data_IF_950840584979
#
_entry.id   IF_950840584979
#
_cell.length_a   1.000
_cell.length_b   1.000
_cell.length_c   1.000
_cell.angle_alpha   90.00
_cell.angle_beta   90.00
_cell.angle_gamma   90.00
#
_symmetry.space_group_name_H-M   'P 1'
#
loop_
_entity.id
_entity.type
_entity.pdbx_description
1 polymer ?
#
# COMPACT_ATOMS: atom_id res chain seq x y z
N UNK A 1 -2.68 11.97 -19.24
CA UNK A 1 -3.54 12.21 -18.39
C UNK A 1 -3.11 11.70 -16.95
N UNK A 2 -3.42 12.89 -15.85
CA UNK A 2 -3.18 12.83 -14.76
C UNK A 2 -3.07 10.91 -13.92
N UNK A 3 -2.82 10.41 -14.03
CA UNK A 3 -2.29 9.45 -12.75
C UNK A 3 -2.69 9.26 -11.41
N UNK A 4 -4.08 10.29 -11.31
CA UNK A 4 -4.63 10.20 -9.88
C UNK A 4 -5.63 9.20 -9.78
N UNK A 5 -5.20 7.61 -9.30
CA UNK A 5 -6.10 7.25 -9.03
C UNK A 5 -7.28 7.78 -7.71
N UNK A 6 -8.43 8.09 -8.24
CA UNK A 6 -9.21 8.83 -7.31
C UNK A 6 -8.98 7.77 -5.84
N UNK A 7 -8.64 9.08 -5.26
CA UNK A 7 -8.21 8.28 -3.74
C UNK A 7 -9.40 7.84 -3.04
N UNK A 8 -9.14 6.21 -3.16
CA UNK A 8 -10.65 5.38 -2.69
C UNK A 8 -10.63 5.57 -1.16
N UNK A 9 -11.65 5.52 -0.54
CA UNK A 9 -12.00 5.98 0.85
C UNK A 9 -11.90 4.11 0.91
N UNK A 10 -10.74 4.07 2.56
CA UNK A 10 -10.59 2.67 2.51
C UNK A 10 -12.06 2.63 3.64
N UNK A 11 -12.49 1.19 3.30
CA UNK A 11 -13.53 0.41 3.53
C UNK A 11 -13.08 -0.09 5.02
N UNK A 12 -13.70 -1.10 6.00
CA UNK A 12 -13.66 -1.72 7.41
C UNK A 12 -13.16 -2.76 6.48
N UNK A 13 -13.16 -3.35 5.31
CA UNK A 13 -12.57 -4.69 5.04
C UNK A 13 -11.69 -4.51 5.06
N UNK A 14 -10.49 -3.05 3.59
CA UNK A 14 -9.68 -2.80 3.53
C UNK A 14 -8.94 -2.75 4.76
N UNK A 15 -9.05 -1.91 5.78
CA UNK A 15 -8.71 -1.91 6.99
C UNK A 15 -8.43 -3.25 8.23
N UNK A 16 -9.36 -4.09 8.31
CA UNK A 16 -9.12 -5.31 8.40
C UNK A 16 -8.13 -6.40 7.73
N UNK A 17 -8.23 -6.03 6.42
CA UNK A 17 -7.00 -6.62 5.93
C UNK A 17 -5.71 -6.75 5.71
N UNK A 18 -5.66 -4.91 6.15
CA UNK A 18 -4.16 -4.70 6.50
C UNK A 18 -3.60 -4.97 7.77
N UNK A 19 -4.93 -5.22 9.07
CA UNK A 19 -4.26 -5.52 9.84
C UNK A 19 -3.99 -7.09 10.12
N UNK A 20 -4.56 -8.04 9.41
CA UNK A 20 -4.02 -9.07 9.09
C UNK A 20 -2.80 -9.09 8.65
N UNK A 21 -2.63 -8.31 7.82
CA UNK A 21 -1.10 -8.52 7.10
C UNK A 21 -0.10 -8.23 8.13
N UNK A 22 -0.44 -6.78 8.84
CA UNK A 22 0.83 -6.54 9.89
C UNK A 22 0.35 -7.84 11.34
N UNK A 23 -0.23 -8.04 11.84
CA UNK A 23 -0.29 -9.85 12.65
C UNK A 23 0.49 -10.89 11.76
N UNK A 24 0.59 -11.14 10.67
CA UNK A 24 1.01 -11.94 10.34
C UNK A 24 2.82 -11.23 10.23
N UNK A 25 3.08 -10.57 9.90
CA UNK A 25 4.25 -9.82 10.18
C UNK A 25 5.11 -9.53 11.46
N UNK A 26 4.28 -9.70 12.39
CA UNK A 26 4.73 -9.56 14.10
C UNK A 26 4.65 -10.54 14.19
N UNK A 27 3.89 -11.89 13.98
CA UNK A 27 4.02 -13.48 13.79
C UNK A 27 5.38 -14.20 13.41
N UNK A 28 5.98 -13.35 12.07
CA UNK A 28 7.22 -13.75 11.25
C UNK A 28 8.23 -12.81 12.59
N UNK A 29 7.95 -11.59 13.05
CA UNK A 29 9.65 -11.25 14.10
C UNK A 29 9.79 -10.61 13.08
N UNK A 30 9.52 -9.52 11.86
CA UNK A 30 9.57 -8.69 11.25
C UNK A 30 8.78 -7.48 11.75
N UNK A 31 7.99 -7.43 12.57
CA UNK A 31 7.92 -6.31 13.52
C UNK A 31 8.09 -6.50 15.09
N UNK A 32 8.30 -5.71 15.58
CA UNK A 32 7.74 -5.85 17.12
C UNK A 32 6.60 -5.40 17.40
N UNK A 33 6.48 -6.04 18.68
CA UNK A 33 5.25 -5.88 19.04
C UNK A 33 4.62 -4.29 19.21
N UNK A 34 5.52 -2.85 19.48
CA UNK A 34 5.45 -1.71 19.55
C UNK A 34 5.24 -0.97 18.32
N UNK A 35 6.14 -1.99 17.28
CA UNK A 35 5.77 -0.99 15.84
C UNK A 35 4.80 -1.67 15.10
N UNK A 36 4.29 -3.21 15.31
CA UNK A 36 2.99 -3.47 15.02
C UNK A 36 1.43 -2.95 15.62
N UNK A 37 1.57 -2.47 17.12
CA UNK A 37 0.47 -1.46 17.60
C UNK A 37 0.52 -0.31 17.27
N UNK A 38 1.48 0.67 16.71
CA UNK A 38 1.64 1.54 16.24
C UNK A 38 1.23 1.76 14.57
N UNK A 39 1.47 0.19 13.84
CA UNK A 39 1.00 0.16 12.63
C UNK A 39 -0.62 0.53 12.83
N UNK A 40 -0.84 -1.12 13.46
CA UNK A 40 -2.84 -0.62 13.68
C UNK A 40 -3.13 0.42 14.04
N UNK A 41 -2.45 1.33 14.52
CA UNK A 41 -3.25 2.64 15.06
C UNK A 41 -3.39 3.59 13.63
N UNK A 42 -2.78 3.23 12.89
CA UNK A 42 -2.48 4.13 11.57
C UNK A 42 -3.00 3.41 10.42
N UNK A 43 -3.66 2.17 10.37
CA UNK A 43 -4.32 1.63 9.70
C UNK A 43 -6.00 1.78 9.62
N UNK A 44 -6.33 2.01 11.46
CA UNK A 44 -7.53 2.34 12.09
C UNK A 44 -7.66 3.52 11.60
N UNK A 45 -6.88 4.65 11.77
CA UNK A 45 -7.04 6.02 11.30
C UNK A 45 -7.08 6.59 9.91
N UNK A 46 -6.21 5.63 8.94
CA UNK A 46 -6.26 5.81 7.31
C UNK A 46 -8.03 5.50 6.97
N UNK A 47 -7.97 7.10 6.29
CA UNK A 47 -9.31 7.29 5.22
C UNK A 47 -8.88 6.96 4.14
N UNK A 48 -7.89 6.31 3.58
CA UNK A 48 -8.24 6.32 1.94
C UNK A 48 -7.18 4.83 1.83
N UNK A 49 -7.56 4.03 0.44
CA UNK A 49 -7.09 2.76 0.25
C UNK A 49 -5.07 3.21 0.10
N UNK A 50 -4.65 4.52 -0.28
CA UNK A 50 -3.09 4.79 -0.24
C UNK A 50 -2.51 4.93 0.87
N UNK A 51 -3.57 5.60 1.83
CA UNK A 51 -2.67 5.63 2.89
C UNK A 51 -2.89 4.07 3.69
N UNK A 52 -3.63 3.27 3.42
CA UNK A 52 -3.51 1.67 3.72
C UNK A 52 -2.28 1.33 2.85
N UNK A 53 -2.12 1.29 1.63
CA UNK A 53 -0.99 0.97 1.04
C UNK A 53 0.42 1.18 1.78
N UNK A 54 0.83 2.43 2.21
CA UNK A 54 1.72 3.00 2.69
C UNK A 54 2.40 2.52 4.08
N UNK A 55 1.27 1.83 5.17
CA UNK A 55 1.33 0.94 6.39
C UNK A 55 2.34 -0.19 6.42
N UNK A 56 2.08 -0.59 5.34
CA UNK A 56 2.46 -2.45 4.44
C UNK A 56 3.52 -2.05 3.39
N UNK A 57 4.09 -1.00 2.97
CA UNK A 57 4.32 -0.54 1.35
C UNK A 57 6.27 -1.17 2.17
N UNK A 58 7.20 -1.38 3.53
CA UNK A 58 8.11 -1.82 3.81
C UNK A 58 8.20 -3.28 3.77
N UNK A 59 6.91 -3.91 4.13
CA UNK A 59 6.74 -5.67 4.26
C UNK A 59 7.08 -6.45 2.72
N UNK A 60 7.93 -7.26 3.01
CA UNK A 60 8.52 -7.58 1.81
C UNK A 60 7.48 -9.03 0.67
N UNK A 61 6.86 -9.17 1.22
CA UNK A 61 5.37 -9.92 0.79
C UNK A 61 3.99 -9.18 0.74
N UNK A 62 3.98 -7.97 0.46
CA UNK A 62 2.40 -7.44 0.42
C UNK A 62 2.63 -6.56 -1.02
N UNK A 63 3.53 -6.67 -2.08
CA UNK A 63 3.58 -6.25 -3.48
C UNK A 63 2.26 -7.33 -3.87
N UNK A 64 1.33 -7.23 -3.84
CA UNK A 64 -0.01 -7.65 -4.59
C UNK A 64 -0.70 -6.74 -5.58
N UNK A 65 -0.19 -6.31 -6.46
CA UNK A 65 -0.79 -5.57 -7.83
C UNK A 65 -0.88 -3.76 -7.46
N UNK A 66 0.29 -3.56 -7.30
CA UNK A 66 0.58 -1.97 -7.57
C UNK A 66 0.73 -2.21 -9.05
N UNK A 67 0.48 -1.93 -10.46
CA UNK A 67 0.74 -1.79 -11.59
C UNK A 67 1.76 -0.23 -11.54
N UNK A 68 3.25 -0.95 -11.41
CA UNK A 68 3.86 0.33 -11.72
C UNK A 68 3.66 0.95 -13.02
N UNK A 69 3.11 1.83 -13.32
CA UNK A 69 2.30 2.66 -14.42
C UNK A 69 3.91 3.25 -14.89
N UNK A 70 4.19 2.29 -15.82
CA UNK A 70 5.34 2.60 -17.07
C UNK A 70 5.91 3.92 -17.41
N UNK A 71 6.28 4.42 -16.38
CA UNK A 71 7.13 5.82 -17.34
C UNK A 71 6.85 5.52 -18.91
N UNK A 72 6.32 6.83 -19.28
CA UNK A 72 5.54 6.83 -20.97
C UNK A 72 7.31 7.24 -21.42
N UNK A 73 7.82 6.16 -21.91
CA UNK A 73 9.07 6.55 -23.31
C UNK A 73 8.31 7.62 -24.47
N UNK A 74 8.19 8.55 -24.20
CA UNK A 74 8.23 9.65 -25.12
C UNK A 74 9.35 9.69 -25.80
N UNK A 75 9.74 8.68 -26.92
CA UNK A 75 10.80 8.71 -27.24
C UNK A 75 10.90 8.11 -28.88
N UNK A 76 9.81 8.41 -29.76
CA UNK A 76 9.80 8.15 -31.23
C UNK A 76 9.42 8.86 -31.90
N UNK A 77 9.81 9.83 -32.04
CA UNK A 77 9.58 11.08 -32.95
C UNK A 77 10.47 10.32 -34.68
N UNK A 78 9.27 10.07 -35.53
CA UNK A 78 10.04 10.75 -36.78
C UNK A 78 10.83 9.51 -37.32
N UNK A 79 10.18 8.53 -37.96
CA UNK A 79 10.82 7.83 -39.34
C UNK A 79 9.58 7.26 -40.29
N UNK A 80 9.42 8.50 -40.98
CA UNK A 80 9.87 8.38 -42.76
C UNK A 80 8.61 7.52 -43.45
#
# INVERSE_FOLDING_TARGET
MDSRQPDLRASDADRAAVTQILEQAAGQGMLTLDEYTGRVDVALAARTRRELDTVIADLPHVRTKQPVAAPEALGGWMSS
#
